data_IF_932947187151
#
_entry.id   IF_932947187151
#
_cell.length_a   1.000
_cell.length_b   1.000
_cell.length_c   1.000
_cell.angle_alpha   90.00
_cell.angle_beta   90.00
_cell.angle_gamma   90.00
#
_symmetry.space_group_name_H-M   'P 1'
#
loop_
_entity.id
_entity.type
_entity.pdbx_description
1 polymer ?
#
# COMPACT_ATOMS: atom_id res chain seq x y z
N UNK A 1 -30.15 69.46 29.66
CA UNK A 1 -28.99 69.34 30.36
C UNK A 1 -28.62 69.14 31.34
N UNK A 2 -27.89 67.96 31.64
CA UNK A 2 -27.18 67.39 31.84
C UNK A 2 -28.14 66.06 32.69
N UNK A 3 -28.40 64.76 31.92
CA UNK A 3 -28.83 63.52 33.11
C UNK A 3 -27.39 62.84 33.87
N UNK A 4 -27.56 62.89 35.38
CA UNK A 4 -26.62 62.31 36.16
C UNK A 4 -26.88 60.97 36.05
N UNK A 5 -25.80 59.88 35.23
CA UNK A 5 -25.96 58.58 35.24
C UNK A 5 -25.29 58.33 36.31
N UNK A 6 -26.06 57.75 36.97
CA UNK A 6 -25.10 56.57 38.43
C UNK A 6 -25.10 55.58 37.66
N UNK A 7 -23.48 55.67 37.29
CA UNK A 7 -22.86 53.97 37.36
C UNK A 7 -23.05 52.96 38.53
N UNK A 8 -23.43 51.79 38.26
CA UNK A 8 -23.19 50.73 38.88
C UNK A 8 -22.72 49.95 38.75
N UNK A 9 -21.73 49.81 39.49
CA UNK A 9 -20.37 48.55 38.76
C UNK A 9 -20.89 47.35 39.99
N UNK A 10 -21.28 46.38 38.70
CA UNK A 10 -21.80 44.73 38.75
C UNK A 10 -20.54 44.22 39.25
N UNK A 11 -20.14 43.93 40.19
CA UNK A 11 -18.77 42.85 39.80
C UNK A 11 -19.34 41.79 40.13
N UNK A 12 -19.36 41.02 38.97
CA UNK A 12 -19.61 39.80 39.08
C UNK A 12 -18.22 38.88 39.76
N UNK A 13 -18.71 38.33 40.49
CA UNK A 13 -17.89 37.08 41.47
C UNK A 13 -18.43 35.91 40.79
N UNK A 14 -17.30 35.64 39.75
CA UNK A 14 -16.50 34.33 39.32
C UNK A 14 -16.17 33.51 39.85
N UNK A 15 -17.19 32.55 40.81
CA UNK A 15 -17.41 31.39 41.85
C UNK A 15 -16.25 30.62 40.46
N UNK A 16 -14.84 30.22 40.85
CA UNK A 16 -14.47 29.15 40.10
C UNK A 16 -14.61 27.80 41.28
N UNK A 17 -15.56 27.37 40.23
CA UNK A 17 -15.83 25.69 40.66
C UNK A 17 -14.79 24.97 40.23
N UNK A 18 -14.78 24.10 41.08
CA UNK A 18 -13.46 22.85 41.41
C UNK A 18 -12.95 22.85 39.63
N UNK A 19 -11.75 23.09 38.84
CA UNK A 19 -11.44 22.21 38.05
C UNK A 19 -11.68 20.85 37.77
N UNK A 20 -12.39 20.40 37.58
CA UNK A 20 -12.11 18.55 37.42
C UNK A 20 -10.93 18.95 36.26
N UNK A 21 -10.36 18.66 36.58
CA UNK A 21 -8.77 18.29 35.77
C UNK A 21 -8.85 16.56 34.89
N UNK A 22 -10.17 16.53 34.34
CA UNK A 22 -9.92 15.14 33.66
C UNK A 22 -8.34 14.74 32.83
N UNK A 23 -8.08 14.32 33.50
CA UNK A 23 -7.02 13.97 32.61
C UNK A 23 -7.60 13.16 31.82
N UNK A 24 -6.98 13.61 30.49
CA UNK A 24 -7.49 12.87 29.27
C UNK A 24 -6.71 11.36 29.10
N UNK A 25 -7.22 10.35 28.94
CA UNK A 25 -6.67 9.34 28.46
C UNK A 25 -5.21 9.99 27.66
N UNK A 26 -4.01 9.56 27.47
CA UNK A 26 -3.14 9.43 26.92
C UNK A 26 -3.24 8.74 25.82
N UNK A 27 -4.03 9.38 24.70
CA UNK A 27 -4.17 8.80 22.77
C UNK A 27 -3.15 8.28 22.75
N UNK A 28 -2.67 7.21 22.98
CA UNK A 28 -1.50 6.51 21.85
C UNK A 28 -2.13 6.18 20.52
N UNK A 29 -1.55 6.41 19.90
CA UNK A 29 -2.12 6.41 18.31
C UNK A 29 -2.55 5.05 18.09
N UNK A 30 -3.89 5.13 17.99
CA UNK A 30 -4.45 3.55 18.34
C UNK A 30 -3.90 3.35 16.43
N UNK A 31 -2.76 2.60 16.68
CA UNK A 31 -2.11 1.78 15.31
C UNK A 31 -3.93 1.39 14.55
N UNK A 32 -4.07 1.61 13.54
CA UNK A 32 -5.48 1.49 12.90
C UNK A 32 -5.38 0.29 12.80
N UNK A 33 -6.68 -0.16 13.76
CA UNK A 33 -7.22 -1.59 14.09
C UNK A 33 -7.04 -2.47 12.56
N UNK A 34 -6.19 -3.37 11.99
CA UNK A 34 -6.19 -3.80 10.85
C UNK A 34 -7.33 -4.39 10.79
N UNK A 35 -8.28 -4.02 10.65
CA UNK A 35 -9.93 -4.81 10.54
C UNK A 35 -9.55 -5.82 9.24
N UNK A 36 -10.13 -7.41 9.65
CA UNK A 36 -10.51 -8.03 8.75
C UNK A 36 -11.64 -7.72 8.17
N UNK A 37 -11.67 -7.97 6.89
CA UNK A 37 -12.70 -7.74 5.99
C UNK A 37 -13.18 -8.75 4.68
N UNK A 38 -14.07 -9.45 4.56
CA UNK A 38 -14.71 -9.91 3.12
C UNK A 38 -13.70 -9.63 1.86
N UNK A 39 -13.49 -8.22 1.58
CA UNK A 39 -13.07 -7.70 0.64
C UNK A 39 -11.43 -7.80 0.65
N UNK A 40 -10.98 -7.61 1.95
CA UNK A 40 -9.56 -8.38 2.11
C UNK A 40 -9.02 -9.41 2.01
N UNK A 41 -9.69 -10.49 2.05
CA UNK A 41 -9.85 -12.35 2.36
C UNK A 41 -9.64 -12.42 0.77
N UNK A 42 -10.73 -11.56 -0.21
CA UNK A 42 -11.32 -11.53 -1.50
C UNK A 42 -9.55 -11.46 -2.10
N UNK A 43 -9.38 -10.16 -2.04
CA UNK A 43 -8.05 -9.44 -2.33
C UNK A 43 -6.91 -10.51 -2.03
N UNK A 44 -6.90 -10.92 -0.88
CA UNK A 44 -5.43 -11.40 -0.40
C UNK A 44 -5.42 -12.80 -1.18
N UNK A 45 -6.38 -13.76 -1.78
CA UNK A 45 -6.94 -14.59 -2.32
C UNK A 45 -6.35 -14.90 -4.01
N UNK A 46 -6.90 -13.72 -4.15
CA UNK A 46 -6.59 -13.13 -5.45
C UNK A 46 -5.14 -13.05 -5.92
N UNK A 47 -4.24 -12.17 -4.79
CA UNK A 47 -2.85 -11.99 -4.91
C UNK A 47 -2.19 -13.41 -4.39
N UNK A 48 -2.59 -14.24 -3.70
CA UNK A 48 -2.16 -15.47 -3.82
C UNK A 48 -2.04 -16.67 -4.76
N UNK A 49 -3.36 -16.37 -5.71
CA UNK A 49 -3.47 -16.70 -7.11
C UNK A 49 -2.67 -16.60 -7.81
N UNK A 50 -2.28 -15.23 -7.97
CA UNK A 50 -1.66 -14.52 -8.83
C UNK A 50 -0.36 -14.16 -8.44
N UNK A 51 0.44 -14.81 -7.32
CA UNK A 51 1.84 -14.62 -7.04
C UNK A 51 2.86 -14.82 -7.79
N UNK A 52 2.40 -16.64 -8.18
CA UNK A 52 3.16 -17.14 -8.90
C UNK A 52 3.68 -16.55 -10.50
N UNK A 53 2.51 -16.02 -10.66
CA UNK A 53 2.45 -15.33 -12.55
C UNK A 53 3.51 -13.93 -12.16
N UNK A 54 3.28 -13.60 -10.89
CA UNK A 54 4.09 -12.34 -10.82
C UNK A 54 5.56 -12.53 -10.43
N UNK A 55 6.38 -13.78 -9.57
CA UNK A 55 7.47 -14.20 -9.28
C UNK A 55 7.83 -14.70 -10.85
N UNK A 56 7.05 -15.16 -11.60
CA UNK A 56 7.78 -15.46 -12.87
C UNK A 56 8.15 -13.78 -13.81
N UNK A 57 7.14 -13.10 -13.84
CA UNK A 57 7.43 -12.23 -14.70
C UNK A 57 8.45 -11.34 -14.06
N UNK A 58 8.71 -10.56 -12.45
CA UNK A 58 9.83 -10.09 -12.26
C UNK A 58 11.25 -10.98 -12.38
N UNK A 59 11.04 -12.08 -12.12
CA UNK A 59 12.25 -13.09 -12.49
C UNK A 59 12.55 -13.34 -13.61
N UNK A 60 11.82 -12.94 -14.85
CA UNK A 60 12.15 -13.14 -16.07
C UNK A 60 12.22 -11.74 -16.74
N UNK A 61 12.58 -10.47 -15.87
CA UNK A 61 12.95 -9.66 -16.00
C UNK A 61 14.79 -9.12 -15.01
N UNK A 62 14.18 -10.10 -14.29
CA UNK A 62 15.85 -9.41 -13.28
C UNK A 62 17.17 -10.72 -13.33
N UNK A 63 16.14 -11.78 -13.96
CA UNK A 63 17.55 -12.55 -14.80
C UNK A 63 18.68 -12.26 -15.10
N UNK A 64 18.45 -10.96 -15.82
CA UNK A 64 19.61 -10.31 -17.07
C UNK A 64 20.24 -9.67 -16.01
N UNK A 65 20.24 -9.10 -14.55
CA UNK A 65 20.39 -8.21 -13.99
C UNK A 65 21.34 -8.24 -12.66
N UNK A 66 20.50 -9.66 -12.06
CA UNK A 66 20.96 -10.31 -10.90
C UNK A 66 20.97 -11.79 -11.09
N UNK A 67 21.91 -12.07 -10.04
CA UNK A 67 22.19 -13.71 -10.59
C UNK A 67 21.28 -14.71 -9.70
N UNK A 68 20.35 -13.68 -8.77
CA UNK A 68 18.97 -14.75 -7.99
C UNK A 68 17.74 -13.99 -8.71
N UNK A 69 16.70 -14.60 -8.34
CA UNK A 69 15.69 -13.75 -9.10
C UNK A 69 14.52 -13.34 -7.70
N UNK A 70 14.59 -12.18 -8.14
CA UNK A 70 13.72 -11.73 -6.42
C UNK A 70 12.60 -11.82 -6.69
N UNK A 71 11.73 -12.11 -5.41
CA UNK A 71 10.16 -12.65 -5.34
C UNK A 71 9.65 -11.52 -4.56
N UNK A 72 8.44 -11.65 -5.29
CA UNK A 72 7.25 -10.60 -4.34
C UNK A 72 6.30 -11.47 -3.50
N UNK A 73 6.13 -10.62 -2.35
CA UNK A 73 5.13 -10.90 -1.23
C UNK A 73 3.65 -10.24 -1.76
N UNK A 74 2.83 -10.92 -1.48
CA UNK A 74 1.24 -10.31 -1.73
C UNK A 74 1.19 -8.85 -0.87
N UNK A 75 1.77 -8.58 0.55
CA UNK A 75 1.16 -7.45 1.10
C UNK A 75 2.64 -6.29 0.10
N UNK A 76 3.07 -6.89 -0.99
CA UNK A 76 4.24 -5.90 -1.81
C UNK A 76 3.49 -5.57 -2.96
N UNK A 77 2.16 -5.92 -3.36
CA UNK A 77 1.45 -5.61 -4.46
C UNK A 77 0.11 -4.46 -4.31
N UNK A 78 0.68 -3.82 -5.18
CA UNK A 78 -0.49 -2.38 -4.82
C UNK A 78 -1.07 -2.54 -6.65
N UNK A 79 -2.62 -2.54 -5.90
CA UNK A 79 -3.90 -2.64 -7.54
C UNK A 79 -4.17 -1.49 -7.69
N UNK A 80 -3.12 -1.14 -9.06
CA UNK A 80 -3.67 0.63 -9.90
C UNK A 80 -4.61 0.41 -10.18
N UNK A 81 -5.04 -0.77 -11.34
CA UNK A 81 -6.63 -1.06 -11.63
C UNK A 81 -7.03 -2.18 -12.02
N UNK A 82 -8.62 -2.44 -12.04
CA UNK A 82 -9.16 -3.54 -12.75
C UNK A 82 -10.00 -3.12 -14.01
N UNK A 83 -10.05 -3.96 -14.44
CA UNK A 83 -11.12 -3.55 -15.45
C UNK A 83 -11.39 -4.92 -16.42
N UNK A 84 -13.07 -4.71 -16.80
CA UNK A 84 -13.63 -5.92 -17.69
C UNK A 84 -13.71 -5.69 -18.89
N UNK A 85 -12.74 -6.46 -20.11
CA UNK A 85 -12.73 -6.44 -21.54
C UNK A 85 -13.15 -6.72 -22.26
N UNK A 86 -14.73 -7.51 -21.63
CA UNK A 86 -15.72 -8.26 -22.88
C UNK A 86 -17.04 -7.52 -22.26
N UNK A 87 -17.09 -6.60 -21.53
CA UNK A 87 -18.39 -5.87 -21.40
C UNK A 87 -18.72 -6.43 -19.87
N UNK A 88 -20.66 -6.30 -19.19
CA UNK A 88 -20.88 -6.45 -18.25
C UNK A 88 -20.75 -8.04 -17.38
N UNK A 89 -20.68 -8.48 -16.59
CA UNK A 89 -20.35 -9.79 -16.61
C UNK A 89 -19.56 -11.16 -17.24
N UNK A 90 -18.85 -10.27 -18.03
CA UNK A 90 -17.90 -11.08 -19.03
C UNK A 90 -16.78 -11.39 -18.17
N UNK A 91 -15.96 -12.94 -18.35
CA UNK A 91 -15.15 -12.98 -17.39
C UNK A 91 -13.40 -12.83 -18.34
N UNK A 92 -13.47 -11.93 -18.96
CA UNK A 92 -12.00 -11.60 -19.42
C UNK A 92 -12.00 -10.04 -18.99
N UNK A 93 -10.73 -10.23 -17.41
CA UNK A 93 -10.27 -9.16 -17.15
C UNK A 93 -9.18 -8.72 -17.16
N UNK A 94 -8.62 -7.09 -16.49
CA UNK A 94 -7.34 -7.27 -16.55
C UNK A 94 -7.05 -6.78 -15.12
N UNK A 95 -5.88 -6.70 -14.56
CA UNK A 95 -5.52 -6.28 -13.41
C UNK A 95 -4.01 -5.35 -13.87
N UNK A 96 -4.07 -4.16 -13.77
CA UNK A 96 -2.50 -3.97 -13.17
C UNK A 96 -2.50 -3.85 -12.14
N UNK A 97 -0.70 -4.31 -11.96
CA UNK A 97 -0.25 -3.89 -10.21
C UNK A 97 1.15 -3.47 -10.54
N UNK A 98 1.05 -2.77 -9.50
CA UNK A 98 2.19 -2.44 -9.14
C UNK A 98 2.67 -3.25 -8.25
N UNK A 99 4.46 -3.78 -7.89
CA UNK A 99 4.90 -4.51 -7.27
C UNK A 99 6.54 -4.16 -6.62
N UNK A 100 6.49 -4.62 -5.45
CA UNK A 100 7.85 -3.95 -5.11
C UNK A 100 8.47 -5.84 -4.79
N UNK A 101 9.55 -5.96 -5.49
CA UNK A 101 10.40 -7.18 -5.89
C UNK A 101 11.60 -7.16 -4.99
N UNK A 102 11.68 -8.17 -4.16
CA UNK A 102 12.68 -8.40 -3.05
C UNK A 102 13.78 -9.62 -3.45
N UNK A 103 14.89 -9.41 -2.64
CA UNK A 103 15.49 -10.00 -2.30
C UNK A 103 16.37 -10.85 -0.61
N UNK A 104 16.41 -11.96 -0.51
CA UNK A 104 16.79 -12.28 1.34
C UNK A 104 15.52 -11.52 2.28
N UNK A 105 16.18 -10.96 2.83
CA UNK A 105 15.42 -10.22 4.20
C UNK A 105 14.70 -9.80 3.79
N UNK A 106 13.82 -9.66 2.71
CA UNK A 106 12.49 -8.18 2.12
C UNK A 106 13.45 -7.27 1.91
N UNK A 107 14.68 -7.38 1.15
CA UNK A 107 15.72 -6.46 0.08
C UNK A 107 15.23 -5.82 -1.06
N UNK A 108 14.09 -4.77 -0.75
CA UNK A 108 13.83 -4.24 -2.18
C UNK A 108 14.85 -3.95 -3.48
N UNK A 109 14.49 -4.44 -4.39
CA UNK A 109 15.43 -4.32 -5.60
C UNK A 109 14.91 -3.38 -7.02
N UNK A 110 13.94 -2.78 -6.27
CA UNK A 110 13.04 -1.72 -7.92
C UNK A 110 11.65 -1.53 -7.51
N UNK A 111 11.26 -1.12 -8.12
CA UNK A 111 9.31 -1.36 -8.08
C UNK A 111 9.21 -1.77 -9.58
N UNK A 112 8.39 -2.45 -9.97
CA UNK A 112 7.41 -2.63 -11.38
C UNK A 112 5.80 -2.41 -11.68
N UNK A 113 5.88 -2.47 -12.43
CA UNK A 113 4.09 -2.07 -13.28
C UNK A 113 3.82 -3.27 -14.03
N UNK A 114 2.88 -4.44 -13.81
CA UNK A 114 2.59 -5.42 -14.37
C UNK A 114 1.12 -5.37 -14.84
N UNK A 115 1.05 -5.67 -15.95
CA UNK A 115 -0.36 -6.18 -16.02
C UNK A 115 -1.12 -7.55 -16.47
N UNK A 116 -1.81 -7.89 -16.03
CA UNK A 116 -2.25 -9.51 -16.71
C UNK A 116 -3.91 -9.28 -16.95
N UNK A 117 -3.81 -10.42 -18.29
CA UNK A 117 -5.06 -10.53 -18.12
C UNK A 117 -5.70 -11.87 -17.28
N UNK A 118 -6.80 -12.30 -16.87
CA UNK A 118 -6.83 -13.19 -16.07
C UNK A 118 -8.18 -13.36 -16.73
N UNK A 119 -8.98 -15.04 -17.21
CA UNK A 119 -10.00 -15.50 -17.79
C UNK A 119 -10.12 -16.55 -17.45
N UNK A 120 -11.94 -16.75 -17.41
CA UNK A 120 -12.06 -18.34 -17.38
C UNK A 120 -11.16 -19.44 -17.96
N UNK A 121 -10.23 -20.11 -17.63
CA UNK A 121 -9.49 -20.96 -17.84
C UNK A 121 -8.23 -20.98 -17.23
N UNK A 122 -7.38 -22.23 -17.50
CA UNK A 122 -5.73 -21.97 -16.92
C UNK A 122 -4.99 -20.86 -16.95
N UNK A 123 -5.42 -19.85 -17.56
CA UNK A 123 -4.51 -18.68 -18.78
C UNK A 123 -4.67 -17.16 -17.47
N UNK A 124 -3.74 -17.11 -17.00
CA UNK A 124 -2.93 -15.80 -16.25
C UNK A 124 -2.32 -15.62 -17.58
N UNK A 125 -2.54 -14.37 -18.01
CA UNK A 125 -1.14 -13.93 -19.15
C UNK A 125 -0.77 -12.94 -18.96
N UNK A 126 0.32 -12.68 -18.78
CA UNK A 126 1.24 -11.12 -18.88
C UNK A 126 0.78 -10.27 -20.49
N UNK A 127 0.37 -9.19 -19.86
CA UNK A 127 -0.26 -8.30 -21.11
C UNK A 127 1.01 -7.29 -21.23
N UNK A 128 1.73 -6.78 -20.11
CA UNK A 128 2.68 -5.72 -20.12
C UNK A 128 3.56 -6.13 -18.85
N UNK A 129 4.72 -5.55 -19.04
CA UNK A 129 5.52 -5.58 -17.47
C UNK A 129 6.35 -4.02 -18.14
N UNK A 130 6.37 -3.02 -16.86
CA UNK A 130 7.53 -2.18 -16.93
C UNK A 130 8.24 -1.94 -16.12
N UNK A 131 9.20 -1.76 -15.92
CA UNK A 131 10.46 -1.46 -14.54
C UNK A 131 10.21 -0.12 -14.53
N UNK A 132 10.16 0.48 -12.83
CA UNK A 132 9.75 1.88 -12.61
C UNK A 132 11.01 2.56 -12.07
N UNK A 133 11.36 1.84 -11.16
CA UNK A 133 12.22 2.08 -9.76
C UNK A 133 13.38 1.51 -9.74
N UNK A 134 14.49 1.52 -9.85
CA UNK A 134 15.58 0.51 -9.56
C UNK A 134 15.93 1.20 -7.55
N UNK A 135 16.13 0.41 -7.09
CA UNK A 135 16.30 0.38 -5.32
C UNK A 135 17.84 -0.58 -5.37
N UNK A 136 18.55 0.84 -4.46
CA UNK A 136 20.31 0.52 -4.55
C UNK A 136 20.58 -1.00 -3.27
N UNK A 137 20.99 -1.58 -4.07
CA UNK A 137 21.17 -2.85 -2.79
C UNK A 137 22.28 -2.49 -1.72
N UNK A 138 22.11 -2.94 -0.68
CA UNK A 138 23.17 -3.18 0.53
C UNK A 138 24.75 -3.30 -0.14
N UNK A 139 25.76 -3.10 0.65
CA UNK A 139 26.70 -3.56 0.00
C UNK A 139 27.43 -4.68 0.31
N UNK A 140 26.63 -5.52 0.95
CA UNK A 140 27.06 -7.17 1.30
C UNK A 140 25.98 -7.86 0.57
N UNK A 141 25.28 -7.65 -0.53
CA UNK A 141 24.42 -7.90 -1.86
C UNK A 141 24.80 -7.30 -2.74
N UNK A 142 25.75 -6.99 -3.22
CA UNK A 142 25.89 -6.42 -4.63
C UNK A 142 26.94 -7.30 -5.01
N UNK A 143 27.23 -8.55 -4.93
CA UNK A 143 27.71 -9.95 -4.86
C UNK A 143 26.74 -10.63 -6.17
N UNK A 144 25.39 -10.14 -5.86
CA UNK A 144 23.80 -10.76 -6.66
C UNK A 144 23.93 -10.10 -8.56
N UNK A 145 24.79 -9.00 -8.35
CA UNK A 145 24.73 -8.30 -9.69
C UNK A 145 25.54 -8.22 -10.65
N UNK A 146 24.60 -8.80 -12.05
CA UNK A 146 25.56 -9.15 -12.89
C UNK A 146 25.21 -8.24 -13.93
N UNK A 147 24.16 -7.30 -13.94
CA UNK A 147 24.62 -6.39 -15.10
C UNK A 147 24.18 -4.89 -14.70
N UNK A 148 24.21 -3.83 -15.25
CA UNK A 148 23.70 -2.45 -14.54
C UNK A 148 21.80 -2.75 -14.35
N UNK A 149 21.95 -1.77 -13.25
CA UNK A 149 20.51 -1.59 -12.78
C UNK A 149 19.79 -0.69 -12.78
#
# INVERSE_FOLDING_TARGET
>A
MKTLGLQLFIISFFALGPFEVHAQPKENPVLSEQVDSPELRIHDMLMNFLNPHIDDAVCNYYKQILTECPMVYPYFVDVVKSQRMNGFRGFILQITLDVTPTIGPHISVGKDRITFEVSAGPTVKMINYKHLETHELPEHWKDIIRGPL
#
